data_IF_574852752050
#
_entry.id   IF_574852752050
#
_cell.length_a   1.000
_cell.length_b   1.000
_cell.length_c   1.000
_cell.angle_alpha   90.00
_cell.angle_beta   90.00
_cell.angle_gamma   90.00
#
_symmetry.space_group_name_H-M   'P 1'
#
loop_
_entity.id
_entity.type
_entity.pdbx_description
1 polymer ?
#
# COMPACT_ATOMS: atom_id res chain seq x y z
N UNK A 1 13.05 -8.85 13.67
CA UNK A 1 11.91 -9.79 13.82
C UNK A 1 10.48 -9.36 13.77
N UNK A 2 9.59 -8.84 14.58
CA UNK A 2 8.48 -8.16 14.41
C UNK A 2 8.06 -7.92 13.11
N UNK A 3 8.19 -7.72 12.43
CA UNK A 3 7.72 -6.31 11.15
C UNK A 3 7.52 -7.68 10.42
N UNK A 4 8.29 -8.66 9.55
CA UNK A 4 7.80 -9.83 8.58
C UNK A 4 6.45 -10.44 9.29
N UNK A 5 6.64 -10.75 10.71
CA UNK A 5 4.99 -11.55 11.01
C UNK A 5 3.99 -10.43 11.07
N UNK A 6 4.46 -9.20 11.30
CA UNK A 6 3.34 -8.19 11.24
C UNK A 6 2.93 -7.94 9.87
N UNK A 7 3.60 -7.67 8.93
CA UNK A 7 3.57 -8.37 7.73
C UNK A 7 2.74 -9.43 6.91
N UNK A 8 3.06 -10.41 7.44
CA UNK A 8 2.11 -11.68 7.09
C UNK A 8 0.70 -11.61 7.48
N UNK A 9 0.95 -11.11 8.56
CA UNK A 9 -0.65 -11.53 9.81
C UNK A 9 -1.45 -10.52 8.50
N UNK A 10 -0.63 -9.05 8.46
CA UNK A 10 -1.71 -8.30 7.72
C UNK A 10 -2.15 -8.88 6.04
N UNK A 11 -1.22 -9.27 5.63
CA UNK A 11 -1.41 -9.48 3.89
C UNK A 11 -2.36 -10.65 3.97
N UNK A 12 -2.34 -11.76 5.16
CA UNK A 12 -3.18 -12.70 5.34
C UNK A 12 -4.76 -12.66 5.69
N UNK A 13 -4.77 -11.55 6.19
CA UNK A 13 -6.19 -10.62 6.37
C UNK A 13 -6.67 -9.92 5.44
N UNK A 14 -6.26 -9.85 4.73
CA UNK A 14 -6.37 -8.64 3.64
C UNK A 14 -6.56 -9.81 2.31
N UNK A 15 -6.00 -10.52 2.44
CA UNK A 15 -5.88 -11.73 1.15
C UNK A 15 -7.34 -12.53 1.24
N UNK A 16 -7.56 -13.11 2.70
CA UNK A 16 -8.89 -13.62 3.06
C UNK A 16 -9.99 -12.76 2.89
N UNK A 17 -10.07 -11.00 3.16
CA UNK A 17 -11.52 -11.03 2.79
C UNK A 17 -11.93 -10.82 1.19
N UNK A 18 -11.26 -10.67 -0.05
CA UNK A 18 -11.34 -10.66 -1.45
C UNK A 18 -11.55 -12.30 -1.76
N UNK A 19 -10.92 -13.36 -0.96
CA UNK A 19 -11.04 -14.56 -1.25
C UNK A 19 -12.33 -15.36 -0.43
N UNK A 20 -12.69 -14.92 0.72
CA UNK A 20 -14.10 -15.13 1.24
C UNK A 20 -15.21 -14.74 0.44
N UNK A 21 -15.00 -13.50 -0.51
CA UNK A 21 -16.31 -13.22 -1.07
C UNK A 21 -16.42 -13.40 -2.61
N UNK A 22 -15.46 -14.23 -2.98
CA UNK A 22 -15.57 -15.23 -3.82
C UNK A 22 -15.85 -16.12 -3.42
N UNK A 23 -15.45 -16.94 -2.45
CA UNK A 23 -15.94 -18.34 -2.21
C UNK A 23 -17.81 -18.07 -1.93
N UNK A 24 -17.93 -16.93 -1.42
CA UNK A 24 -19.33 -16.97 -1.04
C UNK A 24 -20.23 -16.64 -2.58
N UNK A 25 -19.55 -15.79 -3.58
CA UNK A 25 -20.25 -15.42 -4.89
C UNK A 25 -20.36 -16.80 -5.57
N UNK A 26 -19.29 -17.76 -5.36
CA UNK A 26 -19.15 -18.69 -5.81
C UNK A 26 -20.46 -20.28 -5.55
N UNK A 27 -20.39 -19.92 -4.77
CA UNK A 27 -21.72 -20.89 -3.40
C UNK A 27 -22.99 -20.29 -3.92
N UNK A 28 -23.43 -19.11 -4.62
CA UNK A 28 -24.64 -18.66 -4.62
C UNK A 28 -24.70 -19.53 -6.63
N UNK A 29 -26.65 -19.49 -6.41
CA UNK A 29 -26.55 -20.31 -7.47
C UNK A 29 -26.80 -19.97 -9.07
N UNK A 30 -26.25 -18.37 -8.91
CA UNK A 30 -26.21 -17.71 -9.74
C UNK A 30 -24.45 -16.83 -10.18
N UNK A 31 -23.84 -18.04 -10.73
CA UNK A 31 -22.23 -17.81 -10.82
C UNK A 31 -22.23 -16.42 -12.02
N UNK A 32 -22.98 -16.88 -13.17
CA UNK A 32 -23.36 -15.84 -14.13
C UNK A 32 -23.27 -14.28 -13.45
N UNK A 33 -24.26 -14.09 -13.09
CA UNK A 33 -24.71 -12.57 -12.35
C UNK A 33 -23.88 -12.09 -11.29
N UNK A 34 -22.51 -13.14 -10.74
CA UNK A 34 -21.33 -12.92 -10.15
C UNK A 34 -20.22 -12.81 -10.74
N UNK A 35 -20.64 -13.11 -11.94
CA UNK A 35 -19.01 -12.89 -12.45
C UNK A 35 -18.36 -12.01 -12.83
N UNK A 36 -18.78 -10.68 -12.53
CA UNK A 36 -17.79 -9.36 -12.97
C UNK A 36 -17.29 -9.40 -11.00
N UNK A 37 -18.12 -9.14 -10.12
CA UNK A 37 -17.81 -9.49 -8.87
C UNK A 37 -16.64 -10.31 -8.14
N UNK A 38 -16.56 -11.35 -8.98
CA UNK A 38 -15.75 -12.47 -8.42
C UNK A 38 -14.37 -12.15 -8.95
N UNK A 39 -14.77 -11.76 -10.67
CA UNK A 39 -13.23 -11.03 -11.18
C UNK A 39 -13.03 -9.91 -10.29
N UNK A 40 -13.36 -8.44 -10.18
CA UNK A 40 -13.30 -7.49 -8.95
C UNK A 40 -12.57 -8.20 -7.93
N UNK A 41 -13.00 -9.39 -7.17
CA UNK A 41 -12.54 -9.70 -5.74
C UNK A 41 -11.43 -10.65 -6.07
N UNK A 42 -11.18 -11.73 -7.42
CA UNK A 42 -9.40 -12.07 -7.48
C UNK A 42 -8.46 -10.93 -7.93
N UNK A 43 -9.07 -9.60 -9.08
CA UNK A 43 -8.23 -8.99 -9.33
C UNK A 43 -7.70 -7.72 -7.98
N UNK A 44 -8.49 -8.03 -6.84
CA UNK A 44 -8.05 -7.31 -5.47
C UNK A 44 -6.98 -7.95 -5.10
N UNK A 45 -7.31 -9.74 -4.92
CA UNK A 45 -6.96 -10.35 -4.15
C UNK A 45 -5.33 -10.50 -5.13
N UNK A 46 -4.94 -10.45 -6.18
CA UNK A 46 -3.72 -10.78 -7.17
C UNK A 46 -2.82 -9.55 -6.50
N UNK A 47 -3.71 -8.08 -6.83
CA UNK A 47 -3.09 -6.92 -6.47
C UNK A 47 -2.35 -6.72 -5.12
N UNK A 48 -3.16 -7.08 -3.81
CA UNK A 48 -2.61 -7.21 -2.87
C UNK A 48 -1.15 -7.95 -2.84
N UNK A 49 -1.60 -9.08 -3.49
CA UNK A 49 -0.31 -10.52 -3.52
C UNK A 49 0.85 -9.33 -4.32
N UNK A 50 0.54 -9.21 -5.08
CA UNK A 50 1.96 -8.60 -6.13
C UNK A 50 2.75 -7.30 -5.16
N UNK A 51 2.08 -6.36 -4.93
CA UNK A 51 2.78 -5.55 -4.19
C UNK A 51 3.47 -5.73 -3.02
N UNK A 52 2.69 -7.15 -2.29
CA UNK A 52 3.50 -7.43 -1.25
C UNK A 52 4.84 -7.81 -1.28
N UNK A 53 4.79 -9.12 -2.09
CA UNK A 53 6.07 -9.35 -2.74
C UNK A 53 6.98 -8.44 -3.11
N UNK A 54 6.49 -7.67 -3.71
CA UNK A 54 7.71 -6.67 -4.22
C UNK A 54 8.38 -5.71 -2.90
N UNK A 55 6.92 -5.44 -2.38
CA UNK A 55 7.95 -4.76 -0.67
C UNK A 55 8.90 -5.67 -0.08
N UNK A 56 9.13 -6.52 -0.24
CA UNK A 56 9.90 -7.96 0.51
C UNK A 56 11.24 -8.19 -0.97
N UNK A 57 10.96 -7.42 -1.78
CA UNK A 57 12.05 -7.83 -2.70
C UNK A 57 13.42 -6.52 -2.29
N UNK A 58 13.74 -7.53 -1.89
CA UNK A 58 15.80 -6.96 -1.42
C UNK A 58 16.10 -5.55 -3.01
N UNK A 59 15.93 -5.95 -3.61
CA UNK A 59 16.11 -5.41 -5.19
C UNK A 59 15.01 -4.56 -5.74
N UNK A 60 13.75 -4.32 -4.73
CA UNK A 60 13.44 -3.07 -5.02
C UNK A 60 13.74 -1.73 -5.79
N UNK A 61 13.56 -1.15 -6.59
CA UNK A 61 14.14 0.03 -7.16
C UNK A 61 13.24 0.91 -7.82
N UNK A 62 13.10 2.22 -7.88
CA UNK A 62 11.93 3.17 -8.15
C UNK A 62 11.66 2.24 -9.84
N UNK A 63 12.39 2.38 -10.34
CA UNK A 63 11.66 1.59 -11.55
C UNK A 63 10.99 0.31 -11.42
N UNK A 64 11.03 -0.79 -10.97
CA UNK A 64 10.57 -1.74 -10.71
C UNK A 64 9.18 -1.25 -9.96
N UNK A 65 9.25 0.21 -9.16
CA UNK A 65 7.74 0.47 -8.45
C UNK A 65 6.62 1.51 -9.99
N UNK A 66 7.54 1.99 -10.95
CA UNK A 66 6.67 2.56 -11.97
C UNK A 66 6.20 1.76 -12.74
N UNK A 67 6.78 0.52 -12.71
CA UNK A 67 6.32 -0.92 -13.89
C UNK A 67 4.74 -1.06 -12.77
N UNK A 68 5.09 -1.34 -11.36
CA UNK A 68 3.78 -2.14 -10.66
C UNK A 68 2.23 -1.31 -10.82
N UNK A 69 3.28 0.04 -10.14
CA UNK A 69 2.10 1.50 -10.22
C UNK A 69 1.19 1.56 -11.63
N UNK A 70 1.91 1.67 -12.96
CA UNK A 70 1.50 1.70 -13.89
C UNK A 70 0.16 0.65 -14.42
N UNK A 71 -0.32 -0.32 -13.71
CA UNK A 71 -1.52 -0.95 -13.56
C UNK A 71 -2.89 -0.61 -12.88
N UNK A 72 -2.48 0.72 -12.13
CA UNK A 72 -3.48 1.18 -11.06
C UNK A 72 -3.68 2.29 -11.60
N UNK A 73 -5.02 2.96 -12.17
CA UNK A 73 -5.61 3.65 -12.38
C UNK A 73 -5.89 5.45 -11.86
N UNK A 74 -6.05 5.02 -10.33
CA UNK A 74 -5.97 5.86 -9.52
C UNK A 74 -5.05 6.22 -8.91
N UNK A 75 -3.56 5.80 -8.97
CA UNK A 75 -2.39 6.36 -8.63
C UNK A 75 -1.53 6.65 -10.03
N UNK A 76 -1.12 8.16 -9.82
CA UNK A 76 -0.19 8.66 -10.10
C UNK A 76 1.00 8.90 -10.00
N UNK A 77 2.39 8.12 -10.48
CA UNK A 77 4.05 8.36 -9.98
C UNK A 77 4.32 9.49 -10.43
N UNK A 78 5.42 10.58 -9.51
CA UNK A 78 5.94 11.75 -10.58
C UNK A 78 6.91 11.18 -10.10
N UNK A 79 8.49 11.24 -10.55
CA UNK A 79 9.72 10.94 -10.06
C UNK A 79 10.95 11.99 -10.48
N UNK A 80 11.03 12.50 -9.61
CA UNK A 80 12.73 13.49 -10.10
C UNK A 80 13.76 13.36 -9.31
N UNK A 81 13.91 11.94 -9.12
CA UNK A 81 14.61 11.15 -8.25
C UNK A 81 16.17 10.72 -9.04
N UNK A 82 17.13 11.11 -8.78
CA UNK A 82 18.43 10.32 -9.55
C UNK A 82 19.21 8.93 -9.09
N UNK A 83 19.06 8.98 -7.79
CA UNK A 83 19.36 7.51 -7.25
C UNK A 83 18.09 6.63 -6.36
N UNK A 84 18.27 5.54 -6.25
CA UNK A 84 17.25 5.03 -5.02
C UNK A 84 17.89 4.83 -3.80
N UNK A 85 16.82 5.55 -3.03
CA UNK A 85 17.18 5.55 -1.55
C UNK A 85 16.68 4.40 -1.00
N UNK A 86 17.48 3.97 0.10
CA UNK A 86 16.80 2.77 0.72
C UNK A 86 15.87 3.02 1.69
N UNK A 87 14.45 1.76 1.78
CA UNK A 87 13.23 1.27 1.50
C UNK A 87 12.08 2.62 0.90
N UNK A 88 12.99 3.61 0.02
CA UNK A 88 11.77 4.45 -0.60
C UNK A 88 10.86 3.80 -1.28
N UNK A 89 10.87 3.22 -2.11
CA UNK A 89 10.66 2.02 -3.32
C UNK A 89 9.33 1.30 -2.93
N UNK A 90 10.01 0.51 -1.09
CA UNK A 90 9.36 -0.03 -0.64
C UNK A 90 7.67 0.92 0.15
N UNK A 91 8.13 2.22 0.76
CA UNK A 91 7.33 2.97 1.08
C UNK A 91 6.10 3.29 0.10
N UNK A 92 6.41 3.53 -1.19
CA UNK A 92 5.87 4.15 -2.11
C UNK A 92 5.14 2.86 -2.53
N UNK A 93 5.24 1.51 -2.62
CA UNK A 93 4.03 0.82 -2.63
C UNK A 93 3.12 0.43 -1.75
N UNK A 94 3.71 0.94 -0.46
CA UNK A 94 2.68 0.59 0.45
C UNK A 94 1.56 1.98 0.61
N UNK A 95 2.16 2.93 0.18
CA UNK A 95 0.88 4.06 0.50
C UNK A 95 -0.16 3.82 -0.99
N UNK A 96 0.68 3.71 -1.87
CA UNK A 96 0.32 3.02 -3.30
C UNK A 96 -1.53 1.69 -2.80
N UNK A 97 -0.88 0.80 -1.81
CA UNK A 97 -1.81 -0.15 -1.49
C UNK A 97 -2.89 0.65 -0.46
N UNK A 98 -2.15 1.19 -0.20
CA UNK A 98 -3.28 2.22 1.23
C UNK A 98 -4.46 2.84 0.57
N UNK A 99 -4.13 3.47 -0.53
CA UNK A 99 -4.78 3.95 -2.00
C UNK A 99 -5.81 3.66 -2.50
N UNK A 100 -5.25 2.29 -3.06
CA UNK A 100 -5.97 1.53 -3.88
C UNK A 100 -6.91 0.90 -2.96
N UNK A 101 -7.07 0.44 -1.83
CA UNK A 101 -7.91 -0.10 -0.57
C UNK A 101 -8.71 1.04 -0.46
N UNK A 102 -8.74 2.27 -0.06
CA UNK A 102 -9.19 3.10 0.46
C UNK A 102 -9.94 3.99 -0.73
N UNK A 103 -9.54 3.37 -2.09
CA UNK A 103 -10.47 3.93 -3.66
C UNK A 103 -10.33 5.36 -3.79
N UNK A 104 -8.99 5.77 -3.27
CA UNK A 104 -8.50 7.19 -3.67
C UNK A 104 -7.53 7.57 -4.49
N UNK A 105 -8.11 8.48 -4.98
CA UNK A 105 -7.55 8.96 -6.16
C UNK A 105 -5.84 9.59 -5.68
N UNK A 106 -5.15 9.40 -5.99
CA UNK A 106 -3.93 9.65 -5.33
C UNK A 106 -2.58 10.47 -6.58
N UNK A 107 -1.90 11.10 -6.07
CA UNK A 107 -0.32 11.36 -6.80
C UNK A 107 0.71 11.71 -5.80
N UNK A 108 1.72 10.03 -6.01
CA UNK A 108 2.96 10.38 -5.22
C UNK A 108 3.90 10.95 -5.81
N UNK A 109 4.44 12.35 -5.40
CA UNK A 109 5.31 12.59 -5.54
C UNK A 109 6.87 12.45 -5.20
N UNK A 110 7.85 11.90 -5.55
CA UNK A 110 9.28 11.46 -5.38
C UNK A 110 10.26 12.90 -5.98
N UNK A 111 11.04 13.13 -5.10
CA UNK A 111 12.48 14.16 -5.29
C UNK A 111 13.88 13.53 -4.67
N UNK A 112 14.29 13.95 -4.61
CA UNK A 112 15.88 13.89 -4.13
C UNK A 112 15.91 14.04 -2.87
N UNK A 113 14.68 14.75 -2.48
CA UNK A 113 14.88 15.64 -0.92
C UNK A 113 13.67 15.26 0.13
N UNK A 114 12.16 14.84 -0.72
CA UNK A 114 11.13 13.92 -0.09
C UNK A 114 10.31 13.13 -1.31
N UNK A 115 9.52 12.55 -0.52
CA UNK A 115 8.26 11.50 -0.97
C UNK A 115 7.32 11.94 -0.31
N UNK A 116 5.98 12.90 -0.91
CA UNK A 116 4.44 13.14 -0.75
C UNK A 116 3.71 12.53 -1.44
N UNK A 117 2.41 12.62 -0.89
CA UNK A 117 1.56 12.06 -1.28
C UNK A 117 0.17 12.82 -1.08
N UNK A 118 -0.53 13.13 -1.42
CA UNK A 118 -2.23 13.63 -0.96
C UNK A 118 -3.29 12.70 -0.61
N UNK A 119 -2.95 12.08 0.40
CA UNK A 119 -4.43 11.11 0.83
C UNK A 119 -5.22 11.42 1.57
N UNK A 120 -6.38 11.06 2.16
CA UNK A 120 -6.72 11.73 3.61
C UNK A 120 -6.60 9.83 4.43
N UNK A 121 -5.60 10.58 5.38
CA UNK A 121 -5.68 9.87 6.50
C UNK A 121 -6.06 10.90 7.83
N UNK A 122 -6.25 9.45 8.67
CA UNK A 122 -7.20 9.60 9.82
C UNK A 122 -6.18 9.70 10.87
N UNK A 123 -6.70 10.67 12.08
CA UNK A 123 -5.86 10.74 13.33
C UNK A 123 -5.42 9.20 14.08
N UNK A 124 -6.03 7.84 14.14
CA UNK A 124 -5.37 6.65 14.34
C UNK A 124 -4.18 6.05 13.37
N UNK A 125 -4.44 6.39 12.07
CA UNK A 125 -3.48 5.80 11.26
C UNK A 125 -2.47 7.00 11.30
N UNK A 126 -2.31 8.05 11.53
CA UNK A 126 -1.22 9.10 11.79
C UNK A 126 -0.27 8.70 12.92
N UNK A 127 -0.75 8.18 13.70
CA UNK A 127 -0.51 7.29 15.50
C UNK A 127 0.16 6.50 15.17
N UNK A 128 -0.33 5.69 14.18
CA UNK A 128 -0.16 4.52 13.87
C UNK A 128 1.51 4.71 13.09
N UNK A 129 2.00 5.20 12.48
CA UNK A 129 3.26 5.83 12.10
C UNK A 129 3.93 5.68 13.15
N UNK A 130 3.85 5.85 14.51
CA UNK A 130 4.64 5.42 15.65
C UNK A 130 4.31 4.53 17.00
N UNK A 131 3.13 4.13 16.27
CA UNK A 131 2.86 2.84 17.30
C UNK A 131 2.64 1.85 16.74
N UNK A 132 2.30 0.29 17.64
CA UNK A 132 2.40 -0.95 17.70
C UNK A 132 1.04 -1.41 17.77
N UNK A 133 -0.16 -0.58 17.94
CA UNK A 133 -1.72 -0.75 18.01
C UNK A 133 -2.36 -1.07 16.63
N UNK A 134 -2.51 -2.08 16.56
CA UNK A 134 -2.66 -2.44 14.99
C UNK A 134 -4.08 -3.54 14.74
N UNK A 135 -5.11 -2.72 13.95
CA UNK A 135 -6.31 -3.33 13.79
C UNK A 135 -6.69 -2.79 12.84
N UNK A 136 -5.98 -2.23 11.37
CA UNK A 136 -6.98 -1.90 10.04
C UNK A 136 -5.31 -1.21 9.40
N UNK A 137 -5.88 -0.50 8.36
CA UNK A 137 -4.55 0.67 7.62
C UNK A 137 -3.58 1.08 8.46
N UNK A 138 -4.22 1.09 9.98
CA UNK A 138 -2.80 1.19 10.74
C UNK A 138 -1.76 0.49 10.91
N UNK A 139 -1.90 -0.77 10.56
CA UNK A 139 -0.27 -1.83 10.24
C UNK A 139 0.17 -1.49 9.15
N UNK A 140 -0.28 -0.78 7.99
CA UNK A 140 0.58 0.13 6.80
C UNK A 140 1.53 1.49 7.24
N UNK A 141 0.40 2.01 7.69
CA UNK A 141 0.55 3.41 8.65
C UNK A 141 2.01 2.89 9.82
N UNK A 142 2.65 2.09 10.28
CA UNK A 142 3.33 1.59 11.06
C UNK A 142 4.45 0.95 10.84
N UNK A 143 4.80 0.15 9.43
CA UNK A 143 5.30 -0.20 8.10
C UNK A 143 6.24 0.76 7.84
N UNK A 144 5.37 1.61 7.24
CA UNK A 144 6.10 3.26 6.61
C UNK A 144 6.71 4.12 7.99
N UNK A 145 6.07 3.75 8.77
CA UNK A 145 6.72 4.15 10.12
C UNK A 145 8.20 3.82 10.77
N UNK A 146 8.23 2.36 10.80
CA UNK A 146 9.62 2.33 10.82
C UNK A 146 10.42 1.88 9.75
N UNK A 147 9.65 2.04 8.23
CA UNK A 147 10.95 2.05 6.87
C UNK A 147 11.39 3.75 7.15
N UNK A 148 10.72 4.45 7.48
CA UNK A 148 11.32 6.07 7.53
C UNK A 148 11.93 6.51 8.85
N UNK A 149 11.89 5.32 9.42
CA UNK A 149 12.96 5.46 11.07
C UNK A 149 14.23 6.59 11.07
N UNK A 150 14.84 6.57 9.66
CA UNK A 150 15.80 7.61 9.25
C UNK A 150 14.93 8.89 8.99
N UNK A 151 13.86 9.39 8.43
CA UNK A 151 13.78 10.14 7.74
C UNK A 151 12.65 10.97 8.70
N UNK A 152 12.38 12.24 8.38
CA UNK A 152 11.37 13.20 9.05
C UNK A 152 9.97 13.17 8.30
N UNK A 153 9.35 12.53 9.19
CA UNK A 153 7.94 12.34 8.29
C UNK A 153 7.12 13.70 8.92
N UNK A 154 6.02 14.39 8.32
CA UNK A 154 5.28 15.40 8.39
C UNK A 154 3.77 14.87 7.67
N UNK A 155 2.91 15.21 8.63
CA UNK A 155 1.14 15.02 8.12
C UNK A 155 0.89 16.68 8.50
N UNK A 156 0.50 17.58 7.41
CA UNK A 156 -0.80 18.54 7.45
C UNK A 156 -1.74 18.73 6.52
N UNK A 157 -3.14 18.53 6.91
CA UNK A 157 -4.16 18.38 6.27
C UNK A 157 -4.35 16.96 5.84
N UNK A 158 -4.24 16.93 4.17
CA UNK A 158 -4.26 15.83 4.19
C UNK A 158 -2.74 15.31 2.78
N UNK A 159 -1.95 16.13 3.32
CA UNK A 159 -0.35 15.59 2.57
C UNK A 159 0.15 15.02 3.85
N UNK A 160 0.79 14.06 3.68
CA UNK A 160 1.87 13.40 4.14
C UNK A 160 3.54 13.34 3.03
N UNK A 161 4.10 13.88 4.25
CA UNK A 161 5.66 13.64 3.70
C UNK A 161 6.61 13.54 4.41
N UNK A 162 7.54 12.81 3.91
CA UNK A 162 8.26 12.15 4.22
C UNK A 162 9.56 13.02 3.83
N UNK A 163 10.75 13.33 4.46
CA UNK A 163 11.97 14.25 4.19
C UNK A 163 13.16 13.36 3.91
N UNK A 164 14.05 13.27 3.53
CA UNK A 164 14.97 12.41 3.38
C UNK A 164 16.33 13.12 3.52
#
# INVERSE_FOLDING_TARGET
MPLLQTIIARISHDLLNPLGAMDMLMSLDDIQGNQELIKESLANAINILEITRNILNPNLGLQHVGKILGKYDNIKLEITMEEDKENVPSIILLLALIASQKQQQVTINITNQSLSIDMQINAEEVQALQKQDLSSYTCYFHLIGVLSEKYTIDYRGNMLKIVF
#
